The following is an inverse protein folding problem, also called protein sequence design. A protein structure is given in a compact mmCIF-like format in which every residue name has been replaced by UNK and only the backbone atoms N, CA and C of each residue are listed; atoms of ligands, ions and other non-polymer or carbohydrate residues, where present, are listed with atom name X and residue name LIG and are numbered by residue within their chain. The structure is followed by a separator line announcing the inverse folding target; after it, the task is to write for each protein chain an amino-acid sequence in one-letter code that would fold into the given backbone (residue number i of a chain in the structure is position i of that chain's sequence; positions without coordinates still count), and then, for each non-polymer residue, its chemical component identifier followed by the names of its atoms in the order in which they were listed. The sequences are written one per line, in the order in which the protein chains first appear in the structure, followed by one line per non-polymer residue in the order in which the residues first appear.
data_IF_488493563736
#
_entry.id   IF_488493563736
#
_cell.length_a   1.000
_cell.length_b   1.000
_cell.length_c   1.000
_cell.angle_alpha   90.00
_cell.angle_beta   90.00
_cell.angle_gamma   90.00
#
_symmetry.space_group_name_H-M   'P 1'
#
loop_
_entity.id
_entity.type
_entity.pdbx_description
1 polymer ?
#
# COMPACT_ATOMS: atom_id res chain seq x y z
N UNK A 1 18.01 -3.86 5.35
CA UNK A 1 16.80 -3.91 6.48
C UNK A 1 15.35 -3.30 6.64
N UNK A 2 14.61 -3.99 5.95
CA UNK A 2 13.40 -3.38 5.44
C UNK A 2 12.32 -4.32 6.10
N UNK A 3 11.36 -3.53 6.35
CA UNK A 3 10.08 -4.17 7.41
C UNK A 3 8.96 -2.80 6.92
N UNK A 4 8.16 -3.26 5.10
CA UNK A 4 7.66 -2.21 4.90
C UNK A 4 6.07 -2.52 5.54
N UNK A 5 5.07 -2.10 5.98
CA UNK A 5 3.72 -2.23 6.42
C UNK A 5 2.97 -1.23 5.39
N UNK A 6 2.14 -2.38 5.06
CA UNK A 6 0.82 -1.48 3.47
C UNK A 6 -0.32 -2.04 4.46
N UNK A 7 -1.43 -0.61 4.88
CA UNK A 7 -2.46 -0.85 5.09
C UNK A 7 -3.49 -0.30 4.24
N UNK A 8 -4.83 -1.15 3.23
CA UNK A 8 -5.14 -0.91 2.59
C UNK A 8 -6.54 -0.88 3.04
N UNK A 9 -7.33 0.68 2.82
CA UNK A 9 -8.85 0.51 3.28
C UNK A 9 -9.56 0.75 2.31
N UNK A 10 -10.31 0.31 1.94
CA UNK A 10 -11.47 0.08 0.55
C UNK A 10 -13.08 0.08 0.85
N UNK A 11 -13.85 0.93 0.39
CA UNK A 11 -15.30 0.12 0.00
C UNK A 11 -15.33 -0.95 -0.85
N UNK A 12 -14.20 -1.50 -1.59
CA UNK A 12 -14.40 -2.85 -2.31
C UNK A 12 -14.56 -3.84 -1.49
N UNK A 13 -15.46 -4.59 -1.61
CA UNK A 13 -15.66 -5.92 -0.60
C UNK A 13 -13.95 -7.21 -1.34
N UNK A 14 -13.33 -7.34 -0.47
CA UNK A 14 -12.42 -8.44 -0.80
C UNK A 14 -11.99 -9.52 -0.45
N UNK A 15 -12.00 -10.48 -1.44
CA UNK A 15 -12.33 -11.43 -1.61
C UNK A 15 -10.62 -12.23 -1.03
N UNK A 16 -10.15 -13.62 -0.74
CA UNK A 16 -8.70 -14.19 -0.19
C UNK A 16 -7.55 -13.93 -1.82
N UNK A 17 -8.74 -14.05 -3.14
CA UNK A 17 -7.68 -13.92 -4.26
C UNK A 17 -7.48 -12.76 -4.07
N UNK A 18 -8.29 -12.01 -4.17
CA UNK A 18 -7.58 -10.10 -4.45
C UNK A 18 -6.70 -9.82 -3.29
N UNK A 19 -6.69 -9.98 -2.07
CA UNK A 19 -5.76 -9.72 -1.58
C UNK A 19 -4.41 -10.49 -1.80
N UNK A 20 -4.44 -11.76 -1.77
CA UNK A 20 -3.42 -12.58 -2.53
C UNK A 20 -2.56 -11.63 -3.48
N UNK A 21 -3.48 -11.13 -4.56
CA UNK A 21 -3.17 -10.40 -6.03
C UNK A 21 -2.27 -9.43 -4.89
N UNK A 22 -3.11 -8.81 -4.22
CA UNK A 22 -2.67 -7.21 -4.06
C UNK A 22 -1.06 -7.57 -3.08
N UNK A 23 -1.13 -8.48 -2.58
CA UNK A 23 0.20 -8.77 -1.34
C UNK A 23 1.45 -9.46 -2.64
N UNK A 24 0.93 -10.16 -2.81
CA UNK A 24 2.27 -10.52 -4.08
C UNK A 24 2.79 -9.40 -4.90
N UNK A 25 1.38 -8.58 -5.45
CA UNK A 25 2.02 -7.45 -6.39
C UNK A 25 2.83 -6.51 -5.59
N UNK A 26 2.06 -6.47 -4.75
CA UNK A 26 2.55 -4.94 -3.87
C UNK A 26 4.41 -5.69 -3.21
N UNK A 27 4.56 -6.92 -2.97
CA UNK A 27 5.99 -7.13 -2.62
C UNK A 27 6.79 -7.35 -3.85
N UNK A 28 6.14 -7.57 -4.78
CA UNK A 28 7.37 -7.75 -6.04
C UNK A 28 7.56 -6.19 -6.69
N UNK A 29 6.81 -5.55 -6.29
CA UNK A 29 6.82 -3.83 -6.19
C UNK A 29 8.05 -3.55 -5.62
N UNK A 30 7.94 -3.77 -3.77
CA UNK A 30 8.62 -3.26 -2.73
C UNK A 30 10.13 -3.37 -3.04
N UNK A 31 10.43 -4.73 -3.85
CA UNK A 31 12.14 -6.13 -4.42
C UNK A 31 12.19 -4.71 -5.07
N UNK A 32 11.22 -5.29 -6.56
CA UNK A 32 11.49 -4.77 -7.57
C UNK A 32 12.12 -3.11 -8.10
N UNK A 33 11.57 -2.33 -7.21
CA UNK A 33 11.39 -0.65 -7.38
C UNK A 33 12.23 0.05 -6.49
N UNK A 34 11.99 -0.44 -5.39
CA UNK A 34 12.19 0.20 -4.18
C UNK A 34 13.77 -0.66 -3.51
N UNK A 35 13.66 -1.50 -4.50
CA UNK A 35 14.82 -2.77 -3.57
C UNK A 35 15.12 -2.78 -1.99
N UNK A 36 13.88 -3.54 -2.21
CA UNK A 36 13.75 -3.54 -0.22
C UNK A 36 13.26 -5.17 -0.72
N UNK A 37 13.77 -5.47 0.50
CA UNK A 37 13.35 -7.35 0.93
C UNK A 37 11.98 -6.83 1.35
N UNK A 38 10.88 -7.97 0.87
CA UNK A 38 9.57 -7.79 1.22
C UNK A 38 9.43 -8.80 2.33
N UNK A 39 10.01 -9.39 2.57
CA UNK A 39 10.45 -11.11 3.69
C UNK A 39 9.42 -10.90 5.21
N UNK A 40 9.95 -9.64 5.43
CA UNK A 40 9.29 -9.34 6.51
C UNK A 40 8.12 -7.81 6.18
N UNK A 41 7.51 -8.11 5.16
CA UNK A 41 6.35 -7.02 4.97
C UNK A 41 5.09 -7.48 5.78
N UNK A 42 4.05 -6.80 6.42
CA UNK A 42 2.87 -6.98 6.92
C UNK A 42 2.19 -5.86 6.20
N UNK A 43 1.15 -6.60 5.75
CA UNK A 43 0.08 -5.97 5.21
C UNK A 43 -1.34 -6.49 5.56
N UNK A 44 -2.60 -5.56 5.93
CA UNK A 44 -3.22 -5.27 6.77
C UNK A 44 -4.73 -4.76 5.37
N UNK A 45 -5.77 -5.58 5.36
CA UNK A 45 -6.54 -4.74 4.38
C UNK A 45 -7.93 -5.18 5.55
N UNK A 46 -8.40 -3.93 4.83
CA UNK A 46 -10.23 -3.51 5.01
C UNK A 46 -11.04 -3.43 4.08
N UNK A 47 -11.87 -4.28 3.67
CA UNK A 47 -12.63 -4.20 2.76
C UNK A 47 -13.80 -3.55 2.78
N UNK A 48 -14.92 -3.46 1.76
CA UNK A 48 -16.74 -3.36 2.64
C UNK A 48 -16.74 -1.97 3.66
N UNK A 49 -15.71 -1.08 4.06
CA UNK A 49 -15.95 -0.22 4.48
C UNK A 49 -16.80 1.02 3.96
N UNK A 50 -17.48 2.00 4.28
CA UNK A 50 -18.10 3.24 3.58
C UNK A 50 -16.67 4.08 4.06
N UNK A 51 -16.39 3.76 2.62
CA UNK A 51 -15.21 5.34 2.44
C UNK A 51 -15.66 5.52 0.68
N UNK A 52 -15.44 6.85 0.55
CA UNK A 52 -15.95 7.94 -0.32
C UNK A 52 -14.90 8.94 -0.67
N UNK A 53 -14.75 9.17 -1.77
CA UNK A 53 -13.80 10.35 -2.22
C UNK A 53 -14.61 11.87 -2.62
N UNK A 54 -13.88 12.89 -1.85
CA UNK A 54 -15.34 14.49 -1.89
C UNK A 54 -16.70 14.37 -1.40
N UNK A 55 -17.41 15.15 -1.97
CA UNK A 55 -18.58 15.10 -1.11
C UNK A 55 -19.57 14.53 -2.70
N UNK A 56 -20.99 14.31 -1.98
CA UNK A 56 -21.90 13.76 -3.00
C UNK A 56 -22.29 12.37 -3.08
N UNK A 57 -22.92 12.00 -4.15
CA UNK A 57 -23.35 10.11 -3.72
C UNK A 57 -22.42 9.67 -4.93
N UNK A 58 -21.21 9.63 -4.57
CA UNK A 58 -19.76 9.25 -5.23
C UNK A 58 -19.55 7.75 -4.42
N UNK A 59 -19.93 7.48 -3.36
CA UNK A 59 -19.93 6.16 -2.17
C UNK A 59 -19.69 4.64 -2.55
N UNK A 60 -20.31 4.86 -4.09
CA UNK A 60 -20.32 3.49 -4.97
C UNK A 60 -19.80 3.30 -6.11
N UNK A 61 -18.50 4.31 -5.84
CA UNK A 61 -17.14 4.02 -7.34
C UNK A 61 -16.33 3.81 -5.79
N UNK A 62 -15.91 2.07 -6.82
CA UNK A 62 -14.66 1.73 -6.00
C UNK A 62 -13.52 2.69 -5.60
N UNK A 63 -13.04 2.99 -4.36
CA UNK A 63 -12.00 3.74 -3.55
C UNK A 63 -11.16 2.98 -2.56
N UNK A 64 -10.12 3.69 -2.86
CA UNK A 64 -9.25 2.96 -1.49
C UNK A 64 -8.00 3.70 -0.86
N UNK A 65 -7.92 4.22 0.10
CA UNK A 65 -6.89 4.76 0.77
C UNK A 65 -5.89 3.76 1.45
N UNK A 66 -4.07 3.67 0.95
CA UNK A 66 -3.42 2.77 0.69
C UNK A 66 -2.59 3.69 1.98
N UNK A 67 -2.25 2.90 3.22
CA UNK A 67 -1.21 3.85 3.66
C UNK A 67 0.22 2.78 3.74
N UNK A 68 1.53 3.30 3.23
CA UNK A 68 2.64 2.93 3.37
C UNK A 68 3.99 3.59 4.40
N UNK A 69 4.20 2.14 5.30
CA UNK A 69 4.95 2.89 6.30
C UNK A 69 6.69 2.08 5.90
N UNK A 70 7.68 2.40 5.69
CA UNK A 70 8.67 2.35 5.27
C UNK A 70 10.05 2.48 6.54
N UNK A 71 10.85 1.52 6.64
CA UNK A 71 12.17 2.02 7.40
C UNK A 71 12.54 2.36 7.16
N UNK A 72 13.54 3.41 6.72
CA UNK A 72 14.38 4.39 6.00
C UNK A 72 13.87 4.75 4.65
N UNK A 73 14.20 5.66 4.18
CA UNK A 73 14.06 6.13 2.75
C UNK A 73 14.55 5.39 1.13
N UNK A 74 13.94 5.88 0.83
CA UNK A 74 14.43 6.36 -1.19
C UNK A 74 13.77 7.53 -1.33
N UNK A 75 15.06 7.64 -2.64
CA UNK A 75 14.09 9.67 -3.14
C UNK A 75 13.09 9.90 -3.41
N UNK A 76 12.71 10.68 -3.50
CA UNK A 76 11.49 10.78 -4.02
C UNK A 76 11.00 9.70 -5.29
N UNK A 77 11.64 10.38 -6.79
CA UNK A 77 11.97 10.42 -7.50
C UNK A 77 11.55 7.67 -7.59
N UNK A 78 12.13 7.78 -6.25
CA UNK A 78 11.85 6.00 -6.43
C UNK A 78 10.72 5.90 -5.89
N UNK A 79 10.21 6.70 -5.06
CA UNK A 79 8.60 6.73 -4.72
C UNK A 79 7.48 6.96 -6.14
N UNK A 80 7.96 7.99 -6.46
CA UNK A 80 7.19 7.81 -7.62
C UNK A 80 7.09 7.12 -8.30
N UNK A 81 8.00 6.49 -8.65
CA UNK A 81 8.25 5.19 -9.68
C UNK A 81 7.04 3.94 -9.09
N UNK A 82 7.47 4.29 -7.52
CA UNK A 82 6.39 3.36 -6.94
C UNK A 82 4.92 3.51 -7.01
N UNK A 83 4.65 4.67 -6.61
CA UNK A 83 3.84 5.02 -6.54
C UNK A 83 2.34 4.89 -7.77
N UNK A 84 3.38 5.19 -9.06
CA UNK A 84 2.30 4.67 -10.53
C UNK A 84 1.83 3.30 -10.44
N UNK A 85 3.57 1.98 -10.15
CA UNK A 85 2.92 0.92 -10.11
C UNK A 85 1.79 0.59 -9.33
N UNK A 86 2.04 1.02 -7.93
CA UNK A 86 0.94 0.80 -7.03
C UNK A 86 -0.73 1.13 -7.48
N UNK A 87 -0.73 2.36 -8.31
CA UNK A 87 -1.87 2.96 -8.85
C UNK A 87 -2.10 1.61 -9.92
N UNK A 88 -1.36 1.17 -10.14
CA UNK A 88 -1.83 0.53 -11.77
C UNK A 88 -2.41 -1.14 -11.23
N UNK A 89 -1.68 -1.39 -9.90
CA UNK A 89 -2.07 -2.89 -9.30
C UNK A 89 -2.94 -2.45 -9.06
N UNK A 90 -3.79 -1.40 -8.16
CA UNK A 90 -5.18 -1.23 -7.55
C UNK A 90 -5.92 -1.55 -8.54
N UNK A 91 -5.72 -0.28 -9.79
CA UNK A 91 -6.93 -0.36 -11.18
C UNK A 91 -7.14 -2.14 -11.56
N UNK A 92 -5.62 -2.68 -11.94
CA UNK A 92 -5.68 -4.01 -12.36
C UNK A 92 -6.71 -5.05 -11.42
N UNK A 93 -6.80 -5.23 -10.16
CA UNK A 93 -7.10 -6.01 -9.04
C UNK A 93 -8.52 -5.77 -8.80
N UNK A 94 -8.82 -4.21 -8.58
CA UNK A 94 -9.75 -3.76 -7.75
C UNK A 94 -10.47 -2.98 -8.93
N UNK A 95 -10.45 -2.94 -9.61
CA UNK A 95 -10.99 -1.87 -10.68
C UNK A 95 -11.24 -0.44 -10.09
N UNK A 96 -10.04 0.07 -9.61
CA UNK A 96 -9.95 1.19 -9.05
C UNK A 96 -9.55 2.66 -9.86
N UNK A 97 -9.94 3.61 -10.01
CA UNK A 97 -8.71 3.97 -10.94
C UNK A 97 -8.06 4.83 -10.09
N UNK A 98 -7.03 5.46 -10.81
CA UNK A 98 -6.01 6.44 -10.33
C UNK A 98 -6.79 7.44 -9.10
N UNK A 99 -7.24 8.41 -9.75
CA UNK A 99 -8.21 9.28 -9.14
C UNK A 99 -8.91 8.96 -8.01
N UNK A 100 -9.01 7.95 -7.58
CA UNK A 100 -10.14 7.41 -6.54
C UNK A 100 -9.14 6.66 -5.78
N UNK A 101 -7.66 6.36 -6.04
CA UNK A 101 -6.84 5.95 -4.98
C UNK A 101 -5.51 6.79 -4.50
N UNK A 102 -5.87 6.79 -3.07
CA UNK A 102 -4.50 7.98 -2.65
C UNK A 102 -4.03 6.91 -1.53
N UNK A 103 -2.30 7.38 -1.59
CA UNK A 103 -1.44 6.86 -1.13
C UNK A 103 -0.66 7.49 -0.11
N UNK A 104 -0.48 7.24 1.03
CA UNK A 104 0.06 7.91 1.78
C UNK A 104 1.30 7.08 1.73
N UNK A 105 3.00 8.24 2.39
CA UNK A 105 4.34 7.00 2.40
C UNK A 105 4.57 7.99 3.64
N UNK A 106 4.91 7.27 4.53
CA UNK A 106 5.51 7.45 5.68
C UNK A 106 6.98 6.62 6.10
N UNK A 107 8.11 7.82 5.92
CA UNK A 107 9.58 7.55 6.46
C UNK A 107 9.43 6.85 8.10
N UNK A 108 10.24 5.56 8.34
CA UNK A 108 9.58 5.39 10.06
C UNK A 108 11.31 5.67 10.07
N UNK A 109 11.64 6.33 11.51
CA UNK A 109 13.01 6.50 11.58
C UNK A 109 13.82 5.45 12.89
N UNK A 110 12.38 4.84 13.20
CA UNK A 110 12.84 3.98 14.57
C UNK A 110 11.67 2.20 13.84
N UNK A 111 12.34 1.06 14.79
CA UNK A 111 11.29 0.12 14.33
C UNK A 111 12.02 -0.50 14.78
N UNK A 112 11.12 -1.61 16.00
CA UNK A 112 11.41 -2.76 16.64
C UNK A 112 11.61 -3.94 15.79
N UNK A 113 12.08 -5.31 16.09
CA UNK A 113 11.74 -6.44 15.75
C UNK A 113 12.13 -7.01 17.39
N UNK A 114 11.84 -8.13 17.69
CA UNK A 114 11.91 -9.47 18.87
C UNK A 114 13.31 -8.67 19.23
N UNK A 115 13.50 -8.42 20.49
CA UNK A 115 14.70 -8.12 21.17
C UNK A 115 15.42 -6.84 20.75
N UNK A 116 14.77 -6.33 19.57
CA UNK A 116 15.79 -5.24 19.06
C UNK A 116 15.03 -3.89 18.77
N UNK A 117 15.61 -3.07 18.92
CA UNK A 117 15.07 -1.35 18.31
C UNK A 117 15.94 -0.95 17.21
N UNK A 118 15.92 -0.56 15.73
CA UNK A 118 16.65 -0.28 14.41
C UNK A 118 16.20 1.35 14.89
N UNK A 119 17.04 1.70 14.13
CA UNK A 119 17.25 3.65 14.10
C UNK A 119 17.77 3.83 13.07
N UNK A 120 17.81 4.76 12.50
CA UNK A 120 18.27 5.95 11.52
C UNK A 120 19.06 7.05 12.03
#
# INVERSE_FOLDING_TARGET
MHMPFIRTTTNVNLDEAQEKSLREGTAELIKDILGKDPIRMMTAYEGGVHLSRGTGEIYHVPTAFVECKFFGGGGYEVFEQFDQAMHELYRKTLSIEPVNLYIKYEVINGWDKPAQIFKI
#
